data_IF_619385567297
#
_entry.id   IF_619385567297
#
_cell.length_a   1.000
_cell.length_b   1.000
_cell.length_c   1.000
_cell.angle_alpha   90.00
_cell.angle_beta   90.00
_cell.angle_gamma   90.00
#
_symmetry.space_group_name_H-M   'P 1'
#
loop_
_entity.id
_entity.type
_entity.pdbx_description
1 polymer ?
#
# COMPACT_ATOMS: atom_id res chain seq x y z
N UNK A 1 -16.94 -7.56 -20.50
CA UNK A 1 -15.60 -8.27 -20.83
C UNK A 1 -14.60 -7.32 -20.93
N UNK A 2 -14.37 -6.14 -20.08
CA UNK A 2 -12.75 -5.30 -20.38
C UNK A 2 -12.04 -5.10 -19.62
N UNK A 3 -12.58 -5.19 -17.81
CA UNK A 3 -12.11 -5.20 -16.68
C UNK A 3 -11.11 -5.89 -16.17
N UNK A 4 -10.95 -7.64 -16.48
CA UNK A 4 -10.39 -8.64 -16.65
C UNK A 4 -9.12 -8.57 -17.16
N UNK A 5 -9.48 -8.11 -18.72
CA UNK A 5 -8.15 -7.91 -19.55
C UNK A 5 -7.00 -6.93 -19.12
N UNK A 6 -7.50 -5.78 -18.92
CA UNK A 6 -7.02 -4.44 -18.43
C UNK A 6 -6.31 -5.10 -17.47
N UNK A 7 -6.75 -5.86 -15.92
CA UNK A 7 -5.78 -6.06 -14.42
C UNK A 7 -4.82 -7.01 -15.37
N UNK A 8 -4.13 -7.60 -15.90
CA UNK A 8 -3.89 -8.79 -16.69
C UNK A 8 -2.60 -8.39 -17.43
N UNK A 9 -3.05 -7.49 -18.14
CA UNK A 9 -2.17 -6.33 -19.07
C UNK A 9 -1.31 -5.70 -17.72
N UNK A 10 -1.94 -4.73 -16.94
CA UNK A 10 -1.13 -4.24 -15.59
C UNK A 10 -0.13 -5.01 -14.88
N UNK A 11 -0.85 -6.12 -14.54
CA UNK A 11 -0.14 -6.95 -13.52
C UNK A 11 1.52 -7.83 -14.53
N UNK A 12 1.23 -7.53 -15.98
CA UNK A 12 2.35 -8.34 -16.47
C UNK A 12 3.78 -7.24 -16.29
N UNK A 13 2.64 -5.92 -16.83
CA UNK A 13 3.31 -4.72 -16.93
C UNK A 13 4.48 -4.45 -15.90
N UNK A 14 3.62 -4.30 -14.43
CA UNK A 14 4.49 -4.17 -13.32
C UNK A 14 5.25 -5.42 -12.74
N UNK A 15 5.14 -6.62 -13.17
CA UNK A 15 6.15 -7.73 -12.81
C UNK A 15 7.10 -7.19 -13.51
N UNK A 16 6.90 -7.31 -15.50
CA UNK A 16 8.24 -6.78 -16.13
C UNK A 16 9.19 -5.84 -15.38
N UNK A 17 8.60 -4.35 -15.13
CA UNK A 17 9.55 -3.03 -14.81
C UNK A 17 9.97 -3.46 -13.13
N UNK A 18 9.22 -4.38 -12.40
CA UNK A 18 9.61 -4.65 -10.46
C UNK A 18 11.00 -5.24 -11.15
N UNK A 19 10.78 -6.62 -12.13
CA UNK A 19 11.95 -7.52 -12.13
C UNK A 19 13.37 -6.93 -12.52
N UNK A 20 13.15 -5.97 -13.44
CA UNK A 20 14.11 -5.20 -14.30
C UNK A 20 15.13 -4.41 -12.93
N UNK A 21 14.34 -3.29 -12.37
CA UNK A 21 14.62 -2.77 -11.47
C UNK A 21 15.46 -3.33 -10.17
N UNK A 22 14.84 -4.24 -9.74
CA UNK A 22 15.24 -5.26 -8.57
C UNK A 22 15.25 -6.80 -9.37
N UNK A 23 16.60 -7.11 -9.64
CA UNK A 23 16.85 -8.65 -9.98
C UNK A 23 16.91 -9.20 -9.25
N UNK A 24 17.47 -9.11 -7.95
CA UNK A 24 17.93 -9.77 -6.97
C UNK A 24 17.09 -9.80 -5.73
N UNK A 25 16.88 -9.21 -5.04
CA UNK A 25 15.67 -9.15 -4.14
C UNK A 25 14.41 -9.26 -4.16
N UNK A 26 14.19 -10.14 -3.21
CA UNK A 26 12.98 -10.79 -3.90
C UNK A 26 11.39 -10.12 -2.65
N UNK A 27 11.97 -9.84 -1.99
CA UNK A 27 11.52 -8.83 -0.63
C UNK A 27 10.83 -7.61 -1.22
N UNK A 28 11.91 -7.17 -1.55
CA UNK A 28 11.83 -5.78 -2.23
C UNK A 28 11.20 -5.89 -3.50
N UNK A 29 11.64 -6.61 -4.82
CA UNK A 29 10.37 -6.85 -5.80
C UNK A 29 9.20 -7.12 -5.00
N UNK A 30 8.50 -7.94 -4.10
CA UNK A 30 7.39 -8.12 -3.31
C UNK A 30 6.64 -6.71 -3.01
N UNK A 31 8.05 -6.25 -2.23
CA UNK A 31 7.09 -4.32 -1.80
C UNK A 31 7.11 -3.40 -3.02
N UNK A 32 7.60 -3.21 -3.81
CA UNK A 32 7.42 -2.19 -5.37
C UNK A 32 6.44 -2.58 -5.92
N UNK A 33 6.14 -4.23 -6.38
CA UNK A 33 5.33 -4.62 -6.70
C UNK A 33 3.61 -4.36 -5.62
N UNK A 34 3.72 -4.45 -4.95
CA UNK A 34 2.41 -4.07 -3.99
C UNK A 34 2.54 -2.37 -4.08
N UNK A 35 3.71 -1.41 -4.11
CA UNK A 35 3.27 -0.39 -3.95
C UNK A 35 2.57 -0.21 -5.48
N UNK A 36 3.09 -0.85 -6.60
CA UNK A 36 2.60 -0.56 -8.24
C UNK A 36 1.50 -0.61 -8.13
N UNK A 37 0.67 -1.63 -7.63
CA UNK A 37 -0.22 -2.00 -7.91
C UNK A 37 -1.27 -1.04 -7.29
N UNK A 38 -0.84 -0.38 -6.27
CA UNK A 38 -1.83 0.10 -5.50
C UNK A 38 -1.93 2.12 -6.04
N UNK A 39 -0.97 2.09 -6.67
CA UNK A 39 -0.58 3.36 -7.33
C UNK A 39 -1.65 2.93 -8.95
N UNK A 40 -1.28 2.05 -9.39
CA UNK A 40 -1.89 1.68 -10.73
C UNK A 40 -3.41 1.63 -10.51
N UNK A 41 -3.81 0.92 -9.21
CA UNK A 41 -5.28 0.93 -9.20
C UNK A 41 -5.69 2.40 -8.68
N UNK A 42 -5.16 2.60 -8.20
CA UNK A 42 -5.80 4.02 -7.81
C UNK A 42 -5.79 5.21 -9.47
N UNK A 43 -4.92 5.20 -10.40
CA UNK A 43 -5.20 5.79 -11.20
C UNK A 43 -6.41 5.03 -12.22
N UNK A 44 -6.69 3.97 -12.38
CA UNK A 44 -7.72 3.38 -13.16
C UNK A 44 -8.98 3.41 -12.25
N UNK A 45 -8.68 4.11 -10.79
CA UNK A 45 -10.35 4.30 -10.47
C UNK A 45 -11.28 5.11 -10.72
N UNK A 46 -10.38 6.04 -11.90
CA UNK A 46 -10.68 7.75 -11.90
C UNK A 46 -10.39 8.47 -11.23
N UNK A 47 -9.06 8.46 -10.28
CA UNK A 47 -8.71 9.12 -9.49
C UNK A 47 -7.36 9.35 -10.41
N UNK A 48 -7.32 10.84 -10.59
CA UNK A 48 -6.36 11.59 -11.06
C UNK A 48 -4.88 11.39 -10.38
N UNK A 49 -3.69 10.99 -9.93
CA UNK A 49 -2.70 10.98 -9.17
C UNK A 49 -2.01 12.32 -9.57
N UNK A 50 -2.46 13.27 -8.15
CA UNK A 50 -1.39 14.20 -8.15
C UNK A 50 -2.76 15.74 -8.57
N UNK A 51 -3.81 15.66 -9.17
CA UNK A 51 -4.75 16.99 -9.10
C UNK A 51 -5.66 16.51 -7.95
N UNK A 52 -5.88 16.50 -7.16
CA UNK A 52 -6.81 15.92 -5.78
C UNK A 52 -6.31 15.97 -4.41
N UNK A 53 -6.63 16.35 -2.98
CA UNK A 53 -6.16 17.02 -2.08
C UNK A 53 -6.34 15.05 -1.90
N UNK A 54 -7.76 14.36 -2.34
CA UNK A 54 -7.83 13.01 -1.48
C UNK A 54 -6.76 11.78 -2.73
N UNK A 55 -6.08 12.09 -3.95
CA UNK A 55 -5.03 11.69 -4.22
C UNK A 55 -4.19 11.28 -3.31
N UNK A 56 -3.31 12.61 -3.24
CA UNK A 56 -2.33 13.09 -2.37
C UNK A 56 -2.52 12.27 -1.11
N UNK A 57 -3.30 11.89 -0.84
CA UNK A 57 -4.37 11.96 0.80
C UNK A 57 -3.80 10.44 0.90
N UNK A 58 -4.56 9.44 -0.02
CA UNK A 58 -4.09 8.18 -0.35
C UNK A 58 -2.43 7.56 -0.45
N UNK A 59 -1.73 8.57 -1.60
CA UNK A 59 -0.75 8.14 -1.79
C UNK A 59 0.53 8.68 -0.54
N UNK A 60 0.04 9.22 0.28
CA UNK A 60 0.63 8.82 1.54
C UNK A 60 0.38 8.09 2.46
N UNK A 61 -1.26 7.74 2.28
CA UNK A 61 -1.18 6.17 3.05
C UNK A 61 -0.31 4.85 2.37
N UNK A 62 -0.67 4.77 1.20
CA UNK A 62 0.22 3.73 0.57
C UNK A 62 2.11 3.39 0.69
N UNK A 63 2.37 5.08 0.98
CA UNK A 63 4.29 5.51 1.57
C UNK A 63 3.83 4.58 2.80
N UNK A 64 3.27 4.76 3.59
CA UNK A 64 2.75 3.90 5.40
C UNK A 64 2.81 2.31 4.98
N UNK A 65 2.10 2.27 3.84
CA UNK A 65 2.10 0.77 3.89
C UNK A 65 3.40 0.66 3.25
N UNK A 66 4.13 0.82 2.51
CA UNK A 66 5.17 0.20 1.77
C UNK A 66 6.35 0.50 2.81
N UNK A 67 6.49 1.24 3.79
CA UNK A 67 7.36 1.37 5.04
C UNK A 67 7.23 -0.18 6.03
N UNK A 68 6.02 -0.18 6.07
CA UNK A 68 5.49 -1.24 7.23
C UNK A 68 5.65 -2.63 6.28
N UNK A 69 5.33 -2.77 5.06
CA UNK A 69 6.37 -3.78 4.33
C UNK A 69 7.45 -4.38 4.53
N UNK A 70 8.44 -2.92 4.20
CA UNK A 70 9.72 -2.73 4.63
C UNK A 70 10.01 -3.23 5.93
N UNK A 71 9.66 -3.08 6.94
CA UNK A 71 9.75 -3.59 8.51
C UNK A 71 9.42 -4.12 8.60
N UNK A 72 8.93 -5.16 8.16
CA UNK A 72 8.40 -6.77 7.80
C UNK A 72 9.43 -7.37 7.00
N UNK A 73 10.31 -7.16 6.31
CA UNK A 73 11.36 -7.65 5.79
C UNK A 73 12.44 -7.34 6.57
N UNK A 74 12.51 -6.49 6.99
CA UNK A 74 13.87 -5.74 7.93
C UNK A 74 14.61 -5.10 6.92
N UNK A 75 14.07 -4.16 6.21
CA UNK A 75 15.11 -3.22 5.13
C UNK A 75 14.67 -2.16 5.60
N UNK A 76 13.75 -2.04 6.29
CA UNK A 76 13.06 -0.07 6.81
C UNK A 76 14.01 0.15 7.64
N UNK A 77 14.34 1.31 8.29
CA UNK A 77 15.64 1.86 9.05
C UNK A 77 14.46 2.41 10.44
N UNK A 78 14.98 2.18 11.55
CA UNK A 78 14.34 2.99 12.80
C UNK A 78 13.79 4.49 12.32
N UNK A 79 14.54 5.58 11.16
CA UNK A 79 13.47 6.74 10.99
C UNK A 79 12.04 6.48 10.23
N UNK A 80 12.65 5.78 8.74
CA UNK A 80 11.44 5.53 8.40
C UNK A 80 9.87 5.13 9.18
N UNK A 81 10.28 3.89 10.23
CA UNK A 81 9.29 3.94 11.13
C UNK A 81 8.92 4.58 11.99
N UNK A 82 9.30 5.75 12.62
CA UNK A 82 8.88 6.89 13.41
C UNK A 82 8.29 7.77 12.08
N UNK A 83 8.63 8.39 10.77
CA UNK A 83 8.02 9.01 10.54
C UNK A 83 6.89 8.72 9.78
N UNK A 84 6.61 7.15 9.52
CA UNK A 84 5.15 6.35 9.35
C UNK A 84 4.15 6.41 10.50
N UNK A 85 4.84 6.03 11.79
CA UNK A 85 3.82 6.21 12.77
C UNK A 85 3.72 8.02 13.40
N UNK A 86 4.50 9.05 13.12
CA UNK A 86 3.67 10.44 13.29
C UNK A 86 2.99 10.25 11.92
N UNK A 87 3.05 10.55 10.65
CA UNK A 87 2.51 10.48 9.44
C UNK A 87 0.80 9.94 9.82
N UNK A 88 0.85 8.34 10.38
CA UNK A 88 -0.19 8.15 10.35
C UNK A 88 -0.99 8.30 11.66
N UNK A 89 -0.18 9.24 13.08
CA UNK A 89 -1.19 10.02 13.62
C UNK A 89 -2.00 11.33 13.33
N UNK A 90 -1.40 11.86 12.39
CA UNK A 90 -1.58 13.55 11.74
C UNK A 90 -3.01 12.71 10.74
N UNK A 91 -2.97 11.49 10.64
CA UNK A 91 -4.65 11.01 10.00
C UNK A 91 -5.74 10.79 10.80
N UNK A 92 -5.50 10.90 12.17
CA UNK A 92 -6.54 10.47 12.82
C UNK A 92 -7.17 11.99 13.55
N UNK A 93 -7.08 13.05 13.08
CA UNK A 93 -8.22 13.89 13.61
C UNK A 93 -8.14 14.05 14.98
N UNK A 94 -8.24 13.07 15.65
CA UNK A 94 -8.19 12.73 17.49
C UNK A 94 -7.11 11.82 17.75
N UNK A 95 -6.43 12.16 18.37
CA UNK A 95 -5.01 11.46 18.64
C UNK A 95 -5.66 10.16 19.10
N UNK A 96 -6.61 9.89 19.84
CA UNK A 96 -6.96 8.29 20.65
C UNK A 96 -7.50 7.49 19.57
N UNK A 97 -8.18 7.94 18.27
CA UNK A 97 -8.12 6.94 17.09
C UNK A 97 -7.06 6.26 16.52
N UNK A 98 -6.17 6.50 16.33
CA UNK A 98 -4.85 6.17 16.07
C UNK A 98 -3.94 5.70 17.10
N UNK A 99 -4.06 5.83 18.25
CA UNK A 99 -3.31 5.69 19.37
C UNK A 99 -2.65 4.02 19.08
N UNK A 100 -3.82 3.31 19.10
CA UNK A 100 -3.72 1.46 19.10
C UNK A 100 -2.55 1.41 18.01
N UNK A 101 -3.19 2.13 17.06
CA UNK A 101 -2.25 1.84 15.36
C UNK A 101 -0.85 2.75 15.20
N UNK A 102 -1.09 3.42 16.26
CA UNK A 102 0.75 4.29 16.30
C UNK A 102 1.52 3.18 17.33
N UNK A 103 1.15 2.57 18.22
CA UNK A 103 1.68 2.12 19.34
C UNK A 103 2.00 0.74 18.54
N UNK A 104 1.80 0.33 17.50
CA UNK A 104 1.63 -1.05 17.05
C UNK A 104 2.43 -0.91 15.80
N UNK A 105 2.62 0.68 15.02
CA UNK A 105 3.84 0.40 14.24
C UNK A 105 5.34 1.04 14.98
N UNK A 106 5.07 1.65 15.66
CA UNK A 106 6.05 2.03 17.04
C UNK A 106 7.12 0.52 17.29
N UNK A 107 5.97 -0.47 17.84
CA UNK A 107 6.64 -1.53 17.94
C UNK A 107 7.51 -2.64 17.16
N UNK A 108 7.37 -2.35 15.86
CA UNK A 108 7.72 -2.79 14.49
C UNK A 108 9.41 -2.27 14.19
N UNK A 109 9.47 -0.97 15.59
CA UNK A 109 11.09 -0.64 15.63
C UNK A 109 12.39 -1.40 15.55
N UNK A 110 11.32 -2.08 17.02
CA UNK A 110 12.31 -3.19 17.77
C UNK A 110 12.34 -4.85 17.10
N UNK A 111 10.78 -5.15 16.92
CA UNK A 111 10.73 -6.36 16.64
C UNK A 111 10.56 -6.59 15.10
N UNK A 112 11.01 -7.70 14.57
CA UNK A 112 10.61 -7.94 13.18
C UNK A 112 9.43 -8.56 13.19
N UNK A 113 8.23 -8.50 12.94
CA UNK A 113 6.90 -9.00 12.97
C UNK A 113 6.93 -9.38 11.27
N UNK A 114 6.50 -10.54 10.59
CA UNK A 114 6.48 -11.35 9.72
C UNK A 114 5.56 -10.35 8.61
N UNK A 115 4.63 -9.70 9.07
CA UNK A 115 3.19 -9.05 8.66
C UNK A 115 3.36 -7.95 9.35
N UNK A 116 2.61 -7.02 8.45
CA UNK A 116 1.61 -5.62 9.32
C UNK A 116 0.63 -5.75 10.19
N UNK A 117 0.61 -5.56 11.23
CA UNK A 117 -0.01 -5.58 12.20
C UNK A 117 -1.69 -5.22 11.93
N UNK A 118 -2.58 -6.19 12.67
CA UNK A 118 -4.10 -5.94 12.27
C UNK A 118 -4.68 -4.70 12.22
N UNK A 119 -4.31 -3.82 13.60
CA UNK A 119 -4.92 -2.95 13.97
C UNK A 119 -4.72 -1.58 13.20
N UNK A 120 -3.06 -1.72 12.29
CA UNK A 120 -2.55 -0.77 11.67
C UNK A 120 -3.61 -0.53 10.25
N UNK A 121 -3.30 -2.42 9.68
CA UNK A 121 -4.41 -2.60 8.57
C UNK A 121 -5.38 -2.40 8.66
N UNK A 122 -6.28 -2.21 9.84
CA UNK A 122 -7.58 -1.64 9.73
C UNK A 122 -7.39 -0.21 10.23
N UNK A 123 -6.79 0.51 10.30
CA UNK A 123 -6.82 2.29 10.46
C UNK A 123 -6.60 2.40 9.18
N UNK A 124 -5.27 1.96 8.18
CA UNK A 124 -5.31 2.84 6.91
C UNK A 124 -6.42 2.52 6.46
N UNK A 125 -6.87 1.20 6.18
CA UNK A 125 -7.98 0.89 5.39
C UNK A 125 -9.08 2.23 6.16
N UNK A 126 -9.51 2.33 6.76
CA UNK A 126 -10.67 3.11 7.63
C UNK A 126 -10.35 4.63 6.41
N UNK A 127 -8.97 4.79 6.59
CA UNK A 127 -8.62 6.22 6.41
C UNK A 127 -8.69 6.41 4.53
N UNK A 128 -8.19 5.03 3.66
CA UNK A 128 -8.66 4.73 2.61
C UNK A 128 -10.57 5.28 2.24
N UNK A 129 -10.79 4.06 2.87
CA UNK A 129 -12.60 4.56 3.05
C UNK A 129 -13.06 5.65 2.99
N UNK A 130 -12.89 6.52 4.25
CA UNK A 130 -13.13 7.93 4.12
C UNK A 130 -12.33 8.67 3.44
N UNK A 131 -11.45 8.59 2.83
CA UNK A 131 -10.33 9.33 1.88
C UNK A 131 -11.21 9.49 0.37
N UNK A 132 -11.72 8.24 0.13
CA UNK A 132 -12.16 7.77 -1.38
C UNK A 132 -13.60 8.29 -1.60
N UNK A 133 -14.09 7.76 0.12
CA UNK A 133 -15.95 7.77 -0.19
C UNK A 133 -16.66 6.81 -1.04
N UNK A 134 -17.24 7.35 -1.88
CA UNK A 134 -17.56 6.91 -3.27
C UNK A 134 -16.70 5.94 -4.39
N UNK A 135 -16.10 6.20 -4.15
CA UNK A 135 -14.83 5.85 -5.08
C UNK A 135 -14.15 4.67 -4.39
N UNK A 136 -14.69 4.18 -3.31
CA UNK A 136 -13.92 3.06 -2.57
C UNK A 136 -14.03 2.01 -3.27
N UNK A 137 -15.04 1.80 -3.90
CA UNK A 137 -15.41 0.62 -4.41
C UNK A 137 -15.00 0.04 -5.60
N UNK A 138 -14.47 1.24 -6.39
CA UNK A 138 -13.94 1.00 -7.68
C UNK A 138 -12.31 0.81 -7.30
N UNK A 139 -12.03 1.62 -6.48
CA UNK A 139 -10.15 1.30 -6.08
C UNK A 139 -10.51 0.23 -5.31
N UNK A 140 -10.56 -0.24 -4.63
CA UNK A 140 -11.11 -1.70 -3.76
C UNK A 140 -11.01 -2.70 -5.14
N UNK A 141 -12.36 -3.01 -5.98
CA UNK A 141 -12.17 -3.82 -6.67
C UNK A 141 -11.14 -3.95 -7.79
N UNK A 142 -10.13 -2.61 -8.28
CA UNK A 142 -9.48 -2.56 -9.32
C UNK A 142 -7.88 -3.20 -8.09
N UNK A 143 -8.28 -2.70 -7.01
CA UNK A 143 -7.09 -3.58 -6.54
C UNK A 143 -6.78 -4.99 -6.34
N UNK A 144 -8.08 -5.83 -5.87
CA UNK A 144 -8.13 -6.90 -5.92
C UNK A 144 -8.04 -7.58 -7.27
N UNK A 145 -8.50 -7.14 -8.24
CA UNK A 145 -7.88 -7.42 -9.60
C UNK A 145 -6.64 -7.59 -9.79
N UNK A 146 -6.14 -6.58 -9.66
CA UNK A 146 -4.47 -6.13 -9.82
C UNK A 146 -3.65 -7.17 -9.69
N UNK A 147 -4.10 -7.47 -8.07
CA UNK A 147 -3.55 -8.21 -7.40
C UNK A 147 -3.37 -9.59 -7.63
N UNK A 148 -4.71 -10.07 -7.78
CA UNK A 148 -5.02 -11.30 -8.19
C UNK A 148 -4.44 -11.82 -10.10
N UNK A 149 -4.34 -10.86 -10.29
CA UNK A 149 -3.48 -11.29 -11.81
C UNK A 149 -1.74 -10.83 -11.74
N UNK A 150 -1.22 -10.53 -10.55
CA UNK A 150 -0.25 -10.36 -10.79
C UNK A 150 0.21 -11.76 -9.55
N UNK A 151 -0.55 -12.16 -8.70
CA UNK A 151 -0.10 -13.66 -8.63
C UNK A 151 -0.23 -14.53 -9.13
N UNK A 152 -1.18 -14.36 -9.87
CA UNK A 152 -1.26 -15.63 -11.27
C UNK A 152 0.12 -15.57 -11.99
N UNK A 153 0.68 -13.80 -12.83
CA UNK A 153 1.66 -14.34 -13.01
C UNK A 153 3.12 -14.58 -12.27
N UNK A 154 3.05 -14.75 -11.09
CA UNK A 154 4.64 -14.76 -10.38
C UNK A 154 4.62 -16.80 -10.50
N UNK A 155 3.44 -17.21 -10.60
CA UNK A 155 3.48 -18.97 -10.98
C UNK A 155 3.59 -19.49 -11.82
N UNK A 156 3.86 -18.69 -13.01
CA UNK A 156 3.88 -18.90 -14.14
C UNK A 156 5.24 -18.40 -14.56
#
# INVERSE_FOLDING_TARGET
MEVRGNAEVLAKRIKSRVELEHPIDEDLRRIMANHEIRTEALLHSGIDVGDSAASQRIERVHRIETVLESAAAGIATKKEIMAAADELEHFGGNRRDMEPAVDAVLAMRDMKPQRIPTEVSRALNEIKKRTLADRWGNYHEMLLEITRAYNRTKKK
#
